data_IF_718745251054
#
_entry.id   IF_718745251054
#
_cell.length_a   1.000
_cell.length_b   1.000
_cell.length_c   1.000
_cell.angle_alpha   90.00
_cell.angle_beta   90.00
_cell.angle_gamma   90.00
#
_symmetry.space_group_name_H-M   'P 1'
#
loop_
_entity.id
_entity.type
_entity.pdbx_description
1 polymer ?
#
# COMPACT_ATOMS: atom_id res chain seq x y z
N UNK A 1 -15.14 -17.19 16.87
CA UNK A 1 -15.03 -16.07 17.78
C UNK A 1 -13.65 -15.79 17.77
N UNK A 2 -13.29 -14.38 17.82
CA UNK A 2 -11.98 -14.62 17.51
C UNK A 2 -10.96 -14.32 19.00
N UNK A 3 -10.11 -14.73 18.96
CA UNK A 3 -9.21 -14.96 19.76
C UNK A 3 -9.20 -14.01 20.90
N UNK A 4 -8.99 -13.25 21.97
CA UNK A 4 -8.41 -12.03 22.40
C UNK A 4 -6.69 -11.91 22.09
N UNK A 5 -6.41 -13.06 22.22
CA UNK A 5 -4.32 -12.90 21.48
C UNK A 5 -4.20 -12.63 20.51
N UNK A 6 -5.17 -12.91 19.42
CA UNK A 6 -5.45 -12.25 18.12
C UNK A 6 -5.34 -11.23 17.54
N UNK A 7 -6.18 -10.72 18.14
CA UNK A 7 -6.57 -8.93 18.55
C UNK A 7 -5.08 -8.30 18.41
N UNK A 8 -4.91 -8.96 19.56
CA UNK A 8 -3.80 -8.29 20.09
C UNK A 8 -2.56 -8.38 19.74
N UNK A 9 -2.34 -8.89 18.96
CA UNK A 9 -1.51 -9.58 18.02
C UNK A 9 -1.54 -8.51 16.82
N UNK A 10 -2.86 -8.46 15.96
CA UNK A 10 -3.27 -7.60 14.91
C UNK A 10 -2.86 -5.81 15.42
N UNK A 11 -3.28 -5.53 16.55
CA UNK A 11 -2.73 -4.39 17.56
C UNK A 11 -1.70 -3.89 17.35
N UNK A 12 -0.74 -5.02 18.07
CA UNK A 12 0.80 -4.58 18.30
C UNK A 12 1.70 -4.85 16.77
N UNK A 13 0.93 -5.32 15.56
CA UNK A 13 1.86 -5.45 14.30
C UNK A 13 1.17 -3.78 13.85
N UNK A 14 0.00 -3.16 14.06
CA UNK A 14 -0.33 -2.38 13.14
C UNK A 14 0.80 -1.22 13.66
N UNK A 15 0.64 -1.18 14.85
CA UNK A 15 1.48 0.07 16.15
C UNK A 15 2.52 -0.25 15.25
N UNK A 16 3.42 -1.69 15.14
CA UNK A 16 5.21 -1.43 15.44
C UNK A 16 5.26 -1.07 13.44
N UNK A 17 4.42 -0.79 12.72
CA UNK A 17 4.27 -0.68 11.19
C UNK A 17 4.29 1.00 11.53
N UNK A 18 3.29 1.38 12.41
CA UNK A 18 3.35 3.02 12.17
C UNK A 18 4.41 3.74 12.94
N UNK A 19 4.88 3.31 13.97
CA UNK A 19 6.34 3.66 14.53
C UNK A 19 7.62 3.34 13.80
N UNK A 20 7.51 2.14 12.71
CA UNK A 20 8.60 1.72 11.89
C UNK A 20 8.77 3.09 10.77
N UNK A 21 7.67 3.15 10.06
CA UNK A 21 7.29 4.24 8.84
C UNK A 21 7.61 5.96 9.78
N UNK A 22 6.95 5.62 10.88
CA UNK A 22 7.54 7.33 11.01
C UNK A 22 8.93 7.57 11.75
N UNK A 23 9.65 6.69 11.94
CA UNK A 23 11.11 6.41 12.17
C UNK A 23 11.95 6.48 10.61
N UNK A 24 11.56 5.79 9.21
CA UNK A 24 12.24 5.61 7.68
C UNK A 24 11.53 6.93 7.59
N UNK A 25 10.82 8.12 7.73
CA UNK A 25 10.15 8.92 7.49
C UNK A 25 11.51 10.28 7.64
N UNK A 26 11.91 10.05 8.99
CA UNK A 26 12.58 11.08 9.68
C UNK A 26 13.90 10.89 9.30
N UNK A 27 14.42 10.04 8.63
CA UNK A 27 16.06 9.63 8.16
C UNK A 27 16.04 9.91 6.61
N UNK A 28 14.65 10.23 5.73
CA UNK A 28 15.50 10.25 4.62
C UNK A 28 15.59 11.50 4.29
N UNK A 29 16.94 11.99 3.26
CA UNK A 29 17.04 13.30 3.29
C UNK A 29 16.22 14.01 1.78
N UNK A 30 15.94 15.44 2.30
CA UNK A 30 15.43 16.35 1.20
C UNK A 30 16.73 16.43 0.28
N UNK A 31 16.31 16.86 -0.51
CA UNK A 31 17.39 17.62 -2.17
C UNK A 31 16.48 18.82 -1.96
N UNK A 32 16.74 19.73 -1.64
CA UNK A 32 16.46 21.28 -2.22
C UNK A 32 17.19 21.68 -3.63
N UNK A 33 18.07 21.06 -3.79
CA UNK A 33 18.28 21.82 -5.24
C UNK A 33 17.68 21.08 -6.66
N UNK A 34 16.95 20.09 -6.52
CA UNK A 34 15.72 20.01 -7.37
C UNK A 34 14.71 20.00 -7.08
N UNK A 35 13.67 21.08 -7.49
CA UNK A 35 12.48 22.00 -7.35
C UNK A 35 12.03 21.38 -8.70
N UNK A 36 10.62 20.44 -8.34
CA UNK A 36 9.62 20.24 -9.99
C UNK A 36 8.99 21.39 -10.02
N UNK A 37 8.57 21.43 -10.80
CA UNK A 37 7.71 22.29 -11.70
C UNK A 37 6.19 22.74 -10.70
N UNK A 38 6.07 21.87 -9.66
CA UNK A 38 4.98 22.56 -8.80
C UNK A 38 5.61 23.10 -7.51
N UNK A 39 6.56 23.82 -7.50
CA UNK A 39 7.37 24.22 -6.44
C UNK A 39 7.89 23.02 -5.45
N UNK A 40 7.37 21.72 -5.75
CA UNK A 40 7.78 20.49 -4.54
C UNK A 40 8.95 20.31 -4.77
N UNK A 41 9.91 19.71 -3.33
CA UNK A 41 10.73 19.55 -3.09
C UNK A 41 11.22 18.20 -3.49
N UNK A 42 12.17 17.59 -4.24
CA UNK A 42 12.29 16.08 -4.27
C UNK A 42 12.99 15.76 -3.27
N UNK A 43 12.93 13.87 -2.95
CA UNK A 43 13.76 13.31 -2.01
C UNK A 43 15.52 13.20 -2.84
N UNK A 44 15.83 13.39 -1.80
CA UNK A 44 17.56 13.07 -2.31
C UNK A 44 17.87 11.65 -2.92
N UNK A 45 17.20 10.39 -2.65
CA UNK A 45 17.46 9.17 -3.47
C UNK A 45 16.23 8.74 -3.82
N UNK A 46 15.66 9.55 -4.88
CA UNK A 46 14.19 9.15 -5.84
C UNK A 46 14.68 7.84 -6.23
N UNK A 47 15.71 7.68 -6.99
CA UNK A 47 15.73 6.38 -7.34
C UNK A 47 16.02 5.17 -6.89
N UNK A 48 16.48 5.20 -5.64
CA UNK A 48 16.52 4.08 -4.52
C UNK A 48 15.35 3.54 -3.75
N UNK A 49 14.53 5.03 -3.64
CA UNK A 49 13.44 4.95 -2.39
C UNK A 49 12.20 4.34 -3.80
N UNK A 50 12.65 4.70 -5.03
CA UNK A 50 11.57 4.30 -6.45
C UNK A 50 11.56 2.48 -5.94
N UNK A 51 13.01 2.37 -6.13
CA UNK A 51 13.08 0.37 -6.57
C UNK A 51 12.87 -0.28 -4.91
N UNK A 52 13.20 0.60 -3.50
CA UNK A 52 12.64 -0.01 -2.37
C UNK A 52 11.06 -0.52 -2.02
N UNK A 53 10.17 0.65 -2.80
CA UNK A 53 9.04 0.78 -2.51
C UNK A 53 8.19 -0.29 -3.68
N UNK A 54 8.84 -0.16 -4.85
CA UNK A 54 8.18 -1.54 -5.87
C UNK A 54 8.75 -2.39 -5.56
N UNK A 55 9.82 -2.66 -4.97
CA UNK A 55 10.37 -4.53 -3.60
C UNK A 55 9.18 -4.32 -2.94
N UNK A 56 8.58 -3.94 -2.38
CA UNK A 56 7.97 -3.52 -0.83
C UNK A 56 6.52 -4.05 -1.42
N UNK A 57 6.40 -3.38 -2.45
CA UNK A 57 5.13 -3.61 -3.04
C UNK A 57 4.68 -5.26 -3.77
N UNK A 58 5.97 -5.72 -4.34
CA UNK A 58 6.40 -6.85 -4.73
C UNK A 58 6.12 -7.50 -4.11
N UNK A 59 6.89 -7.66 -2.80
CA UNK A 59 6.56 -8.57 -1.40
C UNK A 59 5.45 -8.43 -0.97
N UNK A 60 4.72 -7.57 -0.79
CA UNK A 60 3.30 -7.76 -0.24
C UNK A 60 2.49 -8.35 -1.27
N UNK A 61 2.47 -8.44 -2.39
CA UNK A 61 1.87 -9.23 -3.63
C UNK A 61 1.86 -10.85 -3.78
N UNK A 62 3.59 -10.95 -3.39
CA UNK A 62 3.52 -12.45 -3.05
C UNK A 62 3.16 -12.68 -2.09
N UNK A 63 3.42 -11.90 -0.92
CA UNK A 63 2.75 -12.37 0.66
C UNK A 63 0.92 -12.48 0.15
N UNK A 64 0.34 -12.00 -0.57
CA UNK A 64 -0.77 -12.02 -0.75
C UNK A 64 -1.05 -13.70 -1.31
N UNK A 65 -0.48 -13.54 -2.42
CA UNK A 65 -0.65 -14.75 -3.15
C UNK A 65 -0.53 -15.81 -2.21
N UNK A 66 0.67 -16.08 -1.58
CA UNK A 66 0.78 -17.23 -0.82
C UNK A 66 -0.02 -17.18 0.39
N UNK A 67 -0.36 -16.32 0.75
CA UNK A 67 -1.75 -16.64 1.56
C UNK A 67 -2.83 -17.24 1.48
N UNK A 68 -2.98 -17.35 -0.07
CA UNK A 68 -4.44 -17.65 -0.75
C UNK A 68 -4.01 -19.07 -1.35
N UNK A 69 -2.85 -19.37 -1.73
CA UNK A 69 -2.59 -20.56 -2.52
C UNK A 69 -2.59 -21.55 -1.10
N UNK A 70 -2.72 -21.09 0.55
CA UNK A 70 -2.43 -21.84 1.68
C UNK A 70 -4.37 -22.05 2.02
N UNK A 71 -5.11 -21.04 1.14
CA UNK A 71 -6.55 -20.95 1.74
C UNK A 71 -7.53 -21.68 0.70
N UNK A 72 -6.98 -22.06 -0.28
CA UNK A 72 -7.39 -23.09 -1.62
C UNK A 72 -8.57 -21.87 -1.91
N UNK A 73 -9.02 -20.44 -1.89
CA UNK A 73 -10.11 -20.10 -2.35
C UNK A 73 -10.06 -19.42 -3.63
N UNK A 74 -10.78 -19.22 -4.39
CA UNK A 74 -11.10 -18.47 -5.42
C UNK A 74 -11.09 -17.02 -5.13
N UNK A 75 -11.39 -16.65 -3.89
CA UNK A 75 -11.35 -15.28 -3.44
C UNK A 75 -10.49 -14.52 -3.21
N UNK A 76 -8.85 -14.90 -3.63
CA UNK A 76 -7.95 -14.57 -3.24
C UNK A 76 -7.60 -13.48 -4.76
N UNK A 77 -8.41 -14.42 -6.21
CA UNK A 77 -7.93 -13.25 -7.01
C UNK A 77 -8.61 -12.34 -7.32
N UNK A 78 -9.99 -11.79 -6.62
CA UNK A 78 -10.36 -10.53 -6.05
C UNK A 78 -10.07 -9.81 -5.33
N UNK A 79 -8.99 -10.37 -4.06
CA UNK A 79 -8.47 -9.24 -3.03
C UNK A 79 -7.21 -9.12 -3.55
N UNK A 80 -6.47 -10.15 -4.89
CA UNK A 80 -5.32 -9.84 -5.37
C UNK A 80 -5.41 -8.62 -6.50
N UNK A 81 -6.64 -8.46 -7.17
CA UNK A 81 -6.59 -7.53 -7.63
C UNK A 81 -6.97 -5.92 -7.58
N UNK A 82 -7.39 -6.41 -6.33
CA UNK A 82 -8.05 -5.29 -5.22
C UNK A 82 -6.91 -4.65 -5.14
N UNK A 83 -5.65 -5.17 -4.49
CA UNK A 83 -4.32 -4.75 -4.22
C UNK A 83 -3.73 -4.54 -5.51
N UNK A 84 -3.79 -4.79 -6.52
CA UNK A 84 -2.60 -4.43 -7.63
C UNK A 84 -3.41 -3.16 -8.26
N UNK A 85 -4.70 -3.17 -7.90
CA UNK A 85 -5.39 -1.70 -8.40
C UNK A 85 -5.22 -0.95 -7.50
N UNK A 86 -4.97 -0.93 -6.47
CA UNK A 86 -4.48 0.12 -5.61
C UNK A 86 -3.11 0.66 -5.56
N UNK A 87 -2.18 -0.41 -5.06
CA UNK A 87 -0.81 -0.37 -5.99
C UNK A 87 -1.08 1.06 -7.08
N UNK A 88 -1.35 0.65 -8.25
CA UNK A 88 -1.30 0.94 -9.42
C UNK A 88 -2.50 2.30 -9.89
N UNK A 89 -3.20 2.87 -8.68
CA UNK A 89 -3.74 4.03 -8.60
C UNK A 89 -2.85 4.97 -7.38
N UNK A 90 -2.27 4.29 -6.71
CA UNK A 90 -0.64 5.05 -5.48
C UNK A 90 0.36 5.55 -6.67
N UNK A 91 0.45 4.57 -7.70
CA UNK A 91 1.93 4.86 -8.74
C UNK A 91 1.41 6.68 -9.95
N UNK A 92 0.12 6.27 -10.07
CA UNK A 92 -0.58 7.30 -11.21
C UNK A 92 -0.60 8.51 -9.85
N UNK A 93 -0.62 8.11 -8.76
CA UNK A 93 -0.61 9.60 -7.60
C UNK A 93 0.06 9.84 -7.54
N UNK A 94 2.00 9.30 -7.51
CA UNK A 94 3.16 9.95 -7.43
C UNK A 94 3.56 10.26 -8.58
N UNK A 95 3.06 10.14 -9.80
CA UNK A 95 3.58 10.58 -10.79
C UNK A 95 2.45 11.63 -11.75
N UNK A 96 1.42 12.42 -10.99
CA UNK A 96 0.26 12.96 -11.23
C UNK A 96 1.29 14.50 -11.13
N UNK A 97 1.03 15.05 -12.78
CA UNK A 97 1.74 16.51 -12.61
C UNK A 97 -0.11 17.15 -13.29
N UNK A 98 -0.96 16.33 -13.37
CA UNK A 98 -2.08 16.86 -13.83
C UNK A 98 -3.55 16.37 -13.47
N UNK A 99 -4.69 17.31 -13.11
CA UNK A 99 -6.06 17.10 -12.59
C UNK A 99 -6.58 15.99 -12.98
N UNK A 100 -6.51 15.78 -14.40
CA UNK A 100 -7.16 14.97 -14.91
C UNK A 100 -6.00 13.33 -14.33
N UNK A 101 -5.02 12.95 -14.05
CA UNK A 101 -4.45 11.99 -13.84
C UNK A 101 -4.59 12.08 -12.46
N UNK A 102 -4.87 12.97 -11.47
CA UNK A 102 -5.02 13.28 -10.15
C UNK A 102 -6.41 12.22 -9.65
N UNK A 103 -7.70 12.86 -10.63
CA UNK A 103 -9.07 12.43 -10.72
C UNK A 103 -9.23 10.97 -10.73
N UNK A 104 -8.16 10.42 -11.51
CA UNK A 104 -8.14 8.80 -12.36
C UNK A 104 -7.14 8.09 -11.40
N UNK A 105 -6.32 8.38 -10.55
CA UNK A 105 -5.59 7.74 -9.38
C UNK A 105 -6.39 7.82 -8.36
N UNK A 106 -6.92 8.91 -8.09
CA UNK A 106 -7.29 9.12 -6.82
C UNK A 106 -8.91 8.22 -6.98
N UNK A 107 -9.31 7.85 -7.95
CA UNK A 107 -10.71 6.80 -7.97
C UNK A 107 -10.51 5.37 -8.08
N UNK A 108 -9.48 5.56 -8.67
CA UNK A 108 -8.43 3.84 -8.75
C UNK A 108 -8.16 3.55 -7.54
N UNK A 109 -7.65 4.45 -6.73
CA UNK A 109 -6.84 4.13 -5.49
C UNK A 109 -7.86 3.71 -4.73
N UNK A 110 -9.42 4.80 -4.59
CA UNK A 110 -9.97 4.23 -3.83
C UNK A 110 -11.45 2.74 -4.03
N UNK A 111 -11.53 2.68 -5.50
CA UNK A 111 -11.99 1.37 -5.73
C UNK A 111 -11.16 0.22 -5.40
N UNK A 112 -9.79 0.44 -5.44
CA UNK A 112 -9.20 -0.83 -4.84
C UNK A 112 -9.28 -0.77 -3.53
N UNK A 113 -8.58 0.08 -2.46
CA UNK A 113 -9.17 -0.16 -1.27
C UNK A 113 -10.79 -0.63 -0.39
N UNK A 114 -11.71 -0.34 -1.48
CA UNK A 114 -13.13 -0.81 -1.59
C UNK A 114 -12.75 -1.95 -1.40
N UNK A 115 -12.48 -2.51 -2.41
CA UNK A 115 -12.52 -3.74 -3.17
C UNK A 115 -11.61 -4.52 -2.28
N UNK A 116 -10.66 -4.42 -1.96
CA UNK A 116 -9.46 -4.89 -0.76
C UNK A 116 -9.87 -4.95 0.68
N UNK A 117 -10.59 -4.09 0.84
CA UNK A 117 -11.55 -3.94 2.55
C UNK A 117 -12.75 -4.72 2.71
N UNK A 118 -13.64 -5.05 1.52
CA UNK A 118 -14.63 -5.60 1.36
C UNK A 118 -14.19 -6.96 1.52
N UNK A 119 -13.14 -7.36 0.61
CA UNK A 119 -12.64 -9.18 1.22
C UNK A 119 -12.38 -9.36 2.73
N UNK A 120 -11.20 -8.63 3.01
CA UNK A 120 -10.76 -8.55 3.55
C UNK A 120 -11.54 -8.59 5.26
N UNK A 121 -12.73 -7.45 5.20
CA UNK A 121 -13.69 -7.88 6.29
C UNK A 121 -14.47 -8.95 6.69
N UNK A 122 -15.36 -9.32 5.15
CA UNK A 122 -15.51 -10.82 4.58
C UNK A 122 -14.81 -11.69 5.30
N UNK A 123 -13.51 -12.09 4.91
CA UNK A 123 -12.30 -13.03 5.70
C UNK A 123 -12.84 -13.12 7.36
N UNK A 124 -13.05 -11.90 7.79
CA UNK A 124 -12.51 -11.99 9.48
C UNK A 124 -13.71 -11.88 10.13
N UNK A 125 -14.85 -11.79 9.18
CA UNK A 125 -16.40 -12.22 9.77
C UNK A 125 -17.01 -13.05 9.18
N UNK A 126 -16.53 -14.02 8.40
CA UNK A 126 -17.12 -15.78 8.15
C UNK A 126 -15.99 -16.31 7.98
N UNK A 127 -14.73 -16.19 9.01
CA UNK A 127 -14.32 -17.40 10.00
C UNK A 127 -14.87 -17.69 11.27
#
# INVERSE_FOLDING_TARGET
MSDPEQRLNEERNMTMIFFTSMVCCAIIPINSIQVTHLCTIKWGYQTFLFIFRFSVFLLSGVSILAAGIQQGSERIRQTAAGYATLVTGYFILCNTDNYLKLFAGTSLMASGTYLYLSNLHRKYLWQ
#
